data_IF_261929273341
#
_entry.id   IF_261929273341
#
_cell.length_a   1.000
_cell.length_b   1.000
_cell.length_c   1.000
_cell.angle_alpha   90.00
_cell.angle_beta   90.00
_cell.angle_gamma   90.00
#
_symmetry.space_group_name_H-M   'P 1'
#
loop_
_entity.id
_entity.type
_entity.pdbx_description
1 polymer ?
#
# COMPACT_ATOMS: atom_id res chain seq x y z
N UNK A 1 -25.28 7.90 -10.25
CA UNK A 1 -24.91 7.35 -8.60
C UNK A 1 -25.29 6.19 -8.42
N UNK A 2 -24.07 5.00 -8.30
CA UNK A 2 -24.70 3.65 -7.33
C UNK A 2 -25.02 4.07 -6.30
N UNK A 3 -26.30 3.55 -6.23
CA UNK A 3 -26.83 4.07 -5.10
C UNK A 3 -25.71 3.59 -3.63
N UNK A 4 -26.04 4.02 -3.03
CA UNK A 4 -25.64 3.48 -1.58
C UNK A 4 -25.54 2.28 -0.88
N UNK A 5 -24.55 0.71 -0.68
CA UNK A 5 -25.08 -0.28 -0.17
C UNK A 5 -25.87 -0.60 0.80
N UNK A 6 -26.71 -1.03 0.45
CA UNK A 6 -27.74 -2.05 1.00
C UNK A 6 -27.42 -2.65 2.38
N UNK A 7 -27.07 -2.56 3.05
CA UNK A 7 -26.61 -3.57 4.61
C UNK A 7 -27.84 -4.05 4.93
N UNK A 8 -27.52 -5.64 5.12
CA UNK A 8 -28.39 -6.70 4.89
C UNK A 8 -27.77 -7.66 6.16
N UNK A 9 -28.62 -8.61 6.90
CA UNK A 9 -28.30 -9.34 7.21
C UNK A 9 -27.32 -10.63 7.11
N UNK A 10 -27.09 -10.78 5.50
CA UNK A 10 -26.77 -11.63 4.56
C UNK A 10 -25.43 -11.22 3.39
N UNK A 11 -25.04 -9.85 4.47
CA UNK A 11 -23.98 -8.95 3.54
C UNK A 11 -22.62 -9.31 4.33
N UNK A 12 -21.90 -9.81 3.69
CA UNK A 12 -20.24 -10.21 3.62
C UNK A 12 -19.36 -8.85 4.00
N UNK A 13 -18.68 -9.14 5.24
CA UNK A 13 -17.87 -8.21 5.42
C UNK A 13 -16.08 -7.90 5.51
N UNK A 14 -15.79 -7.27 4.67
CA UNK A 14 -14.16 -7.19 4.72
C UNK A 14 -13.82 -5.48 5.09
N UNK A 15 -12.63 -5.01 5.16
CA UNK A 15 -12.14 -3.89 6.00
C UNK A 15 -10.64 -3.06 5.52
N UNK A 16 -10.59 -2.16 6.42
CA UNK A 16 -9.21 -2.41 6.62
C UNK A 16 -8.45 -1.46 7.93
N UNK A 17 -8.28 -2.40 8.47
CA UNK A 17 -7.45 -2.28 9.50
C UNK A 17 -6.10 -1.02 10.03
N UNK A 18 -5.90 -0.06 10.78
CA UNK A 18 -5.08 1.30 10.51
C UNK A 18 -5.58 1.78 11.63
N UNK A 19 -4.16 2.77 11.86
CA UNK A 19 -4.50 3.93 13.06
C UNK A 19 -3.62 5.14 12.51
N UNK A 20 -4.02 6.44 12.69
CA UNK A 20 -5.48 6.72 11.82
C UNK A 20 -5.79 5.99 10.76
N UNK A 21 -7.17 5.94 10.62
CA UNK A 21 -7.57 5.48 9.07
C UNK A 21 -8.92 5.84 8.26
N UNK A 22 -8.88 7.09 8.80
CA UNK A 22 -10.26 8.34 8.27
C UNK A 22 -9.61 8.07 7.22
N UNK A 23 -8.29 8.42 6.86
CA UNK A 23 -7.85 9.54 5.42
C UNK A 23 -7.88 8.03 4.01
N UNK A 24 -8.20 6.86 4.62
CA UNK A 24 -7.90 5.30 3.50
C UNK A 24 -9.07 5.78 2.41
N UNK A 25 -8.78 5.46 0.89
CA UNK A 25 -9.36 5.76 -0.11
C UNK A 25 -9.99 4.39 -0.07
N UNK A 26 -9.61 3.30 0.67
CA UNK A 26 -10.04 1.78 0.42
C UNK A 26 -11.46 1.19 0.44
N UNK A 27 -12.36 2.16 1.34
CA UNK A 27 -13.36 1.91 1.37
C UNK A 27 -14.44 1.92 0.42
N UNK A 28 -14.13 3.90 -0.44
CA UNK A 28 -14.45 4.01 -1.49
C UNK A 28 -14.56 2.90 -2.37
N UNK A 29 -13.00 3.09 -3.15
CA UNK A 29 -12.87 1.54 -4.23
C UNK A 29 -13.37 0.24 -3.94
N UNK A 30 -13.31 -0.05 -2.68
CA UNK A 30 -14.01 -1.89 -2.28
C UNK A 30 -15.45 -1.43 -2.53
N UNK A 31 -16.18 -0.74 -2.34
CA UNK A 31 -17.47 -0.49 -1.79
C UNK A 31 -18.59 -0.25 -3.45
N UNK A 32 -17.45 0.74 -3.90
CA UNK A 32 -17.82 0.97 -5.66
C UNK A 32 -17.38 -0.59 -6.67
N UNK A 33 -16.55 -1.29 -6.12
CA UNK A 33 -16.46 -2.34 -7.07
C UNK A 33 -17.49 -3.77 -6.75
N UNK A 34 -17.90 -3.37 -5.42
CA UNK A 34 -18.81 -4.38 -4.41
C UNK A 34 -19.88 -4.08 -5.52
N UNK A 35 -20.99 -2.88 -5.46
CA UNK A 35 -22.33 -2.40 -6.39
C UNK A 35 -21.71 -2.75 -7.82
N UNK A 36 -20.92 -2.47 -8.67
CA UNK A 36 -20.57 -2.43 -9.52
C UNK A 36 -21.20 -4.19 -10.41
N UNK A 37 -20.19 -4.65 -9.10
CA UNK A 37 -20.33 -6.11 -9.19
C UNK A 37 -21.99 -6.78 -9.01
N UNK A 38 -22.59 -5.97 -8.65
CA UNK A 38 -23.96 -6.27 -7.86
C UNK A 38 -23.90 -7.58 -6.14
N UNK A 39 -22.96 -7.10 -5.43
CA UNK A 39 -22.35 -7.93 -4.66
C UNK A 39 -23.26 -7.66 -3.23
N UNK A 40 -23.44 -8.32 -2.61
CA UNK A 40 -23.87 -7.99 -0.99
C UNK A 40 -22.95 -8.08 -0.39
N UNK A 41 -21.85 -7.06 -0.39
CA UNK A 41 -21.00 -6.98 0.77
C UNK A 41 -20.73 -5.49 0.92
N UNK A 42 -19.89 -5.59 2.29
CA UNK A 42 -19.28 -4.30 2.53
C UNK A 42 -18.22 -4.43 3.28
N UNK A 43 -17.49 -2.99 2.76
CA UNK A 43 -16.02 -2.93 3.53
C UNK A 43 -15.72 -1.38 3.86
N UNK A 44 -15.69 -1.74 5.61
CA UNK A 44 -15.55 -0.70 6.32
C UNK A 44 -14.20 0.04 6.69
N UNK A 45 -13.92 0.69 7.31
CA UNK A 45 -12.95 1.25 8.26
C UNK A 45 -12.71 0.90 9.51
N UNK A 46 -11.93 0.45 9.97
CA UNK A 46 -11.73 -0.52 11.12
C UNK A 46 -10.43 0.16 12.14
N UNK A 47 -11.06 1.61 12.59
CA UNK A 47 -9.99 2.22 13.54
C UNK A 47 -9.55 1.93 14.86
N UNK A 48 -8.00 0.78 14.73
CA UNK A 48 -7.69 0.15 15.65
C UNK A 48 -6.59 0.72 16.24
N UNK A 49 -6.61 1.34 17.62
CA UNK A 49 -4.94 1.74 18.00
C UNK A 49 -4.06 0.82 18.50
N UNK A 50 -2.86 0.97 18.54
CA UNK A 50 -1.48 0.01 18.48
C UNK A 50 -1.87 -1.17 19.65
N UNK A 51 -2.18 -0.97 21.02
CA UNK A 51 -2.32 -1.31 22.13
C UNK A 51 -3.46 -2.28 21.97
N UNK A 52 -4.88 -2.61 21.07
CA UNK A 52 -5.80 -3.48 20.57
C UNK A 52 -5.49 -3.91 19.19
N UNK A 53 -4.64 -4.10 18.97
CA UNK A 53 -4.39 -5.12 17.18
C UNK A 53 -4.60 -6.34 17.70
N UNK A 54 -3.61 -7.01 18.86
CA UNK A 54 -4.41 -8.80 18.96
C UNK A 54 -5.81 -8.69 19.42
N UNK A 55 -6.53 -7.78 20.03
CA UNK A 55 -7.77 -8.19 20.40
C UNK A 55 -8.57 -7.92 18.71
N UNK A 56 -8.37 -6.93 17.88
CA UNK A 56 -8.83 -6.77 16.91
C UNK A 56 -9.07 -8.22 16.09
N UNK A 57 -7.43 -8.31 15.36
CA UNK A 57 -7.02 -9.97 14.84
C UNK A 57 -8.25 -10.93 15.01
N UNK A 58 -7.79 -11.40 16.66
CA UNK A 58 -8.51 -12.30 17.50
C UNK A 58 -9.76 -12.38 17.30
N UNK A 59 -10.49 -11.08 16.40
CA UNK A 59 -12.02 -10.68 16.53
C UNK A 59 -12.64 -10.88 15.14
N UNK A 60 -11.98 -11.37 14.25
CA UNK A 60 -12.19 -11.11 12.86
C UNK A 60 -13.12 -12.41 12.38
N UNK A 61 -12.87 -13.51 12.84
CA UNK A 61 -13.32 -14.97 12.26
C UNK A 61 -14.89 -14.71 13.43
N UNK A 62 -14.60 -14.25 14.55
CA UNK A 62 -15.88 -14.57 15.38
C UNK A 62 -16.82 -13.14 14.66
N UNK A 63 -16.24 -12.33 14.44
CA UNK A 63 -16.99 -11.29 13.36
C UNK A 63 -17.71 -11.70 12.43
N UNK A 64 -16.87 -12.31 12.12
CA UNK A 64 -17.90 -13.26 10.72
C UNK A 64 -17.08 -12.25 8.91
N UNK A 65 -15.89 -11.26 9.31
CA UNK A 65 -15.22 -10.88 8.70
C UNK A 65 -14.46 -11.73 7.41
N UNK A 66 -14.48 -11.76 5.97
CA UNK A 66 -13.79 -12.52 5.23
C UNK A 66 -12.22 -12.55 5.42
N UNK A 67 -12.10 -10.75 5.48
CA UNK A 67 -10.60 -10.61 5.60
C UNK A 67 -10.74 -9.21 5.61
N UNK A 68 -9.14 -8.52 5.81
CA UNK A 68 -9.34 -6.84 5.98
C UNK A 68 -7.82 -6.74 5.21
N UNK A 69 -7.80 -5.38 4.62
CA UNK A 69 -6.41 -5.21 4.60
C UNK A 69 -6.14 -4.40 6.07
N UNK A 70 -4.36 -4.26 6.05
CA UNK A 70 -3.61 -3.85 6.89
C UNK A 70 -2.69 -2.75 6.40
N UNK A 71 -2.70 -1.30 7.40
CA UNK A 71 -2.35 -0.51 7.14
C UNK A 71 -1.45 0.03 8.33
N UNK A 72 -0.53 1.25 7.78
CA UNK A 72 0.33 1.84 9.44
C UNK A 72 -1.23 2.00 10.45
N UNK A 73 -0.15 1.51 11.97
CA UNK A 73 1.26 1.36 11.66
C UNK A 73 1.24 -0.57 12.10
N UNK A 74 -0.06 -1.11 11.28
CA UNK A 74 0.07 -2.14 11.85
C UNK A 74 0.54 -3.79 10.97
N UNK A 75 1.24 -3.24 10.12
CA UNK A 75 1.71 -4.17 9.03
C UNK A 75 2.77 -4.99 9.01
N UNK A 76 3.76 -4.52 10.25
CA UNK A 76 4.30 -5.83 10.96
C UNK A 76 4.03 -6.44 12.06
N UNK A 77 3.34 -5.86 12.90
CA UNK A 77 2.70 -6.47 13.84
C UNK A 77 1.37 -7.39 13.75
N UNK A 78 0.86 -7.69 12.75
CA UNK A 78 0.08 -8.47 12.03
C UNK A 78 0.52 -9.74 12.27
N UNK A 79 2.01 -9.68 11.43
CA UNK A 79 2.75 -11.15 10.97
C UNK A 79 2.88 -11.95 12.45
N UNK A 80 2.53 -11.41 13.37
CA UNK A 80 2.95 -12.50 14.77
C UNK A 80 1.86 -12.80 15.26
N UNK A 81 0.30 -12.04 14.21
CA UNK A 81 -1.09 -12.34 14.92
C UNK A 81 -1.93 -13.51 14.40
N UNK A 82 -1.24 -13.73 12.83
CA UNK A 82 -1.93 -14.93 11.53
C UNK A 82 -1.21 -15.90 12.02
N UNK A 83 -2.42 -17.10 11.70
CA UNK A 83 -1.72 -18.56 11.73
C UNK A 83 -0.37 -19.04 10.35
N UNK A 84 -0.77 -18.96 9.74
CA UNK A 84 -0.43 -18.69 8.30
C UNK A 84 0.23 -17.47 7.74
N UNK A 85 1.40 -17.19 7.07
CA UNK A 85 2.25 -16.54 6.34
C UNK A 85 2.11 -17.16 4.89
N UNK A 86 1.79 -16.04 3.83
CA UNK A 86 2.14 -16.13 2.71
C UNK A 86 3.70 -16.46 2.07
N UNK A 87 4.57 -16.84 1.53
CA UNK A 87 6.26 -16.69 1.45
C UNK A 87 6.31 -15.25 1.20
N UNK A 88 5.85 -14.54 0.70
CA UNK A 88 6.09 -13.14 0.24
C UNK A 88 6.00 -12.34 1.70
N UNK A 89 5.00 -12.65 2.46
CA UNK A 89 4.66 -12.06 3.63
C UNK A 89 5.64 -12.27 5.09
N UNK A 90 5.98 -13.79 4.50
CA UNK A 90 7.55 -14.01 5.31
C UNK A 90 8.69 -13.88 5.51
N UNK A 91 8.97 -13.29 4.01
CA UNK A 91 10.02 -12.52 3.66
C UNK A 91 10.39 -11.01 3.92
N UNK A 92 9.00 -10.60 3.56
CA UNK A 92 8.97 -9.29 4.28
C UNK A 92 8.99 -8.89 5.68
N UNK A 93 8.57 -9.53 6.71
CA UNK A 93 7.71 -9.49 7.53
C UNK A 93 6.92 -8.44 7.94
N UNK A 94 5.81 -8.24 6.94
CA UNK A 94 5.14 -7.56 6.24
C UNK A 94 3.61 -7.86 5.81
N UNK A 95 2.81 -7.86 6.60
CA UNK A 95 0.93 -8.30 6.03
C UNK A 95 0.21 -6.62 5.90
N UNK A 96 -0.16 -6.74 4.31
CA UNK A 96 -1.06 -6.15 4.33
C UNK A 96 -2.28 -6.43 3.75
N UNK A 97 -2.48 -7.78 4.22
CA UNK A 97 -4.00 -8.58 3.57
C UNK A 97 -4.15 -9.41 4.47
N UNK A 98 -4.96 -9.73 5.41
CA UNK A 98 -5.44 -10.83 6.07
C UNK A 98 -7.18 -11.50 5.67
N UNK A 99 -6.26 -12.89 5.51
CA UNK A 99 -7.69 -13.85 4.78
C UNK A 99 -8.56 -14.42 6.32
N UNK A 100 -9.56 -14.38 6.18
CA UNK A 100 -9.87 -15.54 7.19
C UNK A 100 -10.70 -16.52 6.46
N UNK A 101 -10.10 -17.71 6.69
CA UNK A 101 -10.75 -18.89 6.40
C UNK A 101 -11.81 -19.83 6.86
N UNK A 102 -12.68 -20.61 6.33
CA UNK A 102 -13.90 -21.43 6.38
C UNK A 102 -13.65 -21.87 7.91
N UNK A 103 -12.24 -22.40 8.37
CA UNK A 103 -12.25 -23.01 9.41
C UNK A 103 -11.66 -21.84 10.80
N UNK A 104 -12.06 -20.83 10.45
CA UNK A 104 -11.58 -19.45 10.94
C UNK A 104 -9.93 -19.02 11.58
N UNK A 105 -9.13 -19.91 11.11
CA UNK A 105 -7.91 -19.64 10.68
C UNK A 105 -7.71 -18.52 10.07
N UNK A 106 -6.54 -17.45 10.07
CA UNK A 106 -6.11 -16.57 10.05
C UNK A 106 -4.78 -16.40 8.82
N UNK A 107 -4.92 -16.16 7.21
CA UNK A 107 -3.77 -15.85 6.58
C UNK A 107 -3.25 -14.91 6.55
N UNK A 108 -1.93 -14.72 6.41
CA UNK A 108 -1.24 -12.98 6.13
C UNK A 108 -0.71 -13.33 4.96
N UNK A 109 -1.34 -12.34 3.79
CA UNK A 109 -0.30 -12.04 2.96
C UNK A 109 -0.05 -10.29 2.56
N UNK A 110 0.87 -10.27 1.68
CA UNK A 110 1.16 -8.75 1.18
C UNK A 110 0.91 -8.79 -0.02
N UNK A 111 0.73 -7.49 -0.51
CA UNK A 111 0.16 -7.17 -1.52
C UNK A 111 0.46 -5.61 -2.53
N UNK A 112 1.51 -5.01 -1.40
CA UNK A 112 2.01 -4.09 -1.58
C UNK A 112 3.41 -3.34 -3.00
N UNK A 113 3.90 -4.51 -2.97
CA UNK A 113 5.08 -4.72 -3.84
C UNK A 113 4.58 -5.10 -5.12
N UNK A 114 3.60 -6.06 -5.37
CA UNK A 114 3.01 -6.21 -6.07
C UNK A 114 2.16 -5.37 -7.01
N UNK A 115 1.46 -4.62 -6.33
CA UNK A 115 0.97 -3.24 -6.73
C UNK A 115 1.28 -1.76 -6.96
N UNK A 116 2.99 -2.06 -6.57
CA UNK A 116 3.82 -0.92 -7.13
C UNK A 116 3.94 -1.43 -8.27
N UNK A 117 4.28 -2.94 -8.54
CA UNK A 117 4.74 -3.47 -10.20
C UNK A 117 3.78 -3.07 -11.15
N UNK A 118 2.44 -3.06 -10.92
CA UNK A 118 1.46 -2.79 -11.60
C UNK A 118 0.97 -1.49 -11.94
N UNK A 119 1.50 -0.56 -10.83
CA UNK A 119 1.76 0.97 -11.30
C UNK A 119 2.90 1.22 -11.58
N UNK A 120 3.75 0.58 -11.74
CA UNK A 120 5.09 0.91 -12.99
C UNK A 120 4.94 0.49 -14.14
N UNK A 121 4.51 -0.34 -14.37
CA UNK A 121 4.88 -1.33 -15.33
C UNK A 121 6.30 -1.70 -16.03
N UNK A 122 6.52 -1.33 -16.94
CA UNK A 122 8.05 -1.45 -17.10
C UNK A 122 8.83 -0.71 -16.30
N UNK A 123 9.58 -1.51 -15.68
CA UNK A 123 10.95 -0.68 -14.76
C UNK A 123 11.86 0.15 -15.58
N UNK A 124 12.16 1.29 -15.27
CA UNK A 124 13.82 2.14 -15.81
C UNK A 124 14.70 1.74 -16.03
N UNK A 125 15.57 1.77 -16.69
CA UNK A 125 16.99 1.20 -16.31
C UNK A 125 17.63 1.74 -15.28
N UNK A 126 18.98 1.22 -14.49
CA UNK A 126 18.93 1.48 -13.41
C UNK A 126 18.96 1.89 -12.19
N UNK A 127 19.62 2.48 -11.18
CA UNK A 127 19.20 1.34 -9.88
C UNK A 127 17.72 2.20 -9.05
N UNK A 128 17.54 1.18 -8.73
CA UNK A 128 16.11 1.57 -7.69
C UNK A 128 16.35 1.92 -6.41
N UNK A 129 16.01 2.99 -5.79
CA UNK A 129 15.76 4.04 -4.63
C UNK A 129 14.98 3.58 -3.65
N UNK A 130 14.68 3.21 -2.61
CA UNK A 130 13.42 2.70 -2.32
C UNK A 130 13.95 4.04 -0.67
N UNK A 131 13.17 5.13 -0.56
CA UNK A 131 13.66 6.04 0.45
C UNK A 131 12.36 5.26 1.84
N UNK A 132 12.88 4.78 3.09
CA UNK A 132 12.01 4.33 3.85
C UNK A 132 12.72 3.00 4.50
N UNK A 133 12.51 2.51 5.73
CA UNK A 133 12.66 1.04 5.56
C UNK A 133 11.56 0.38 6.76
N UNK A 134 10.26 1.14 6.93
CA UNK A 134 8.84 0.52 6.86
C UNK A 134 8.59 -1.06 6.15
N UNK A 135 7.37 -1.37 6.72
CA UNK A 135 6.59 -2.51 6.07
C UNK A 135 6.66 -2.08 4.82
N UNK A 136 5.91 -1.19 4.37
CA UNK A 136 5.40 -0.73 2.80
C UNK A 136 7.23 -0.60 1.98
N UNK A 137 8.16 -0.05 2.42
CA UNK A 137 9.36 -0.32 2.08
C UNK A 137 10.13 -1.82 1.96
N UNK A 138 10.05 -2.61 2.50
CA UNK A 138 9.74 -4.15 2.82
C UNK A 138 9.15 -4.69 1.30
N UNK A 139 8.36 -4.68 1.04
CA UNK A 139 7.43 -5.27 0.90
C UNK A 139 7.82 -4.61 -0.88
N UNK A 140 8.02 -3.42 -0.80
CA UNK A 140 8.49 -2.98 -2.13
C UNK A 140 10.00 -3.39 -2.64
N UNK A 141 10.46 -3.85 -1.72
CA UNK A 141 12.41 -3.71 -1.82
C UNK A 141 12.31 -5.13 -2.04
N UNK A 142 11.42 -6.25 -2.08
CA UNK A 142 11.38 -7.72 -1.66
C UNK A 142 10.54 -7.58 -3.41
N UNK A 143 9.74 -7.00 -3.99
CA UNK A 143 8.90 -6.79 -5.18
C UNK A 143 10.32 -6.68 -6.34
N UNK A 144 10.60 -5.18 -6.03
CA UNK A 144 11.88 -4.82 -7.24
C UNK A 144 12.86 -5.68 -7.26
N UNK A 145 13.52 -6.60 -6.30
CA UNK A 145 14.52 -7.74 -6.50
C UNK A 145 13.86 -8.56 -6.92
N UNK A 146 12.55 -9.00 -6.26
CA UNK A 146 11.65 -10.70 -7.74
C UNK A 146 11.67 -9.98 -9.17
N UNK A 147 11.83 -8.97 -9.23
CA UNK A 147 11.65 -7.99 -10.81
C UNK A 147 13.04 -8.15 -11.58
N UNK A 148 14.13 -8.56 -10.51
CA UNK A 148 15.21 -8.08 -11.55
C UNK A 148 15.96 -6.55 -11.09
N UNK A 149 15.32 -5.54 -10.21
CA UNK A 149 15.83 -4.33 -10.35
C UNK A 149 17.08 -4.70 -9.51
N UNK A 150 18.52 -3.46 -9.43
CA UNK A 150 19.50 -3.24 -8.74
C UNK A 150 18.96 -2.17 -7.55
N UNK A 151 18.62 -3.06 -6.58
CA UNK A 151 17.92 -2.16 -5.63
C UNK A 151 18.46 -1.71 -4.28
N UNK A 152 18.38 -0.09 -4.40
CA UNK A 152 19.52 0.33 -2.33
C UNK A 152 17.89 1.15 -1.67
N UNK A 153 18.25 1.43 -0.81
CA UNK A 153 17.49 1.80 0.39
C UNK A 153 18.40 3.01 0.88
N UNK A 154 17.57 4.04 0.99
CA UNK A 154 17.87 5.65 1.79
C UNK A 154 16.86 5.18 3.14
N UNK A 155 17.36 5.50 4.35
CA UNK A 155 16.67 5.80 5.65
C UNK A 155 17.35 6.67 6.38
N UNK A 156 16.31 7.51 7.20
CA UNK A 156 16.66 8.18 7.86
C UNK A 156 17.04 7.27 9.49
N UNK A 157 16.62 6.06 9.60
CA UNK A 157 17.13 5.16 10.49
C UNK A 157 17.46 4.34 10.18
N UNK A 158 19.11 4.13 9.69
CA UNK A 158 19.75 3.18 8.94
C UNK A 158 19.71 1.85 9.85
N UNK A 159 19.02 1.32 11.25
CA UNK A 159 19.21 0.41 11.72
C UNK A 159 17.83 -0.37 11.54
N UNK A 160 17.22 0.18 11.22
CA UNK A 160 15.49 -0.10 10.45
C UNK A 160 15.83 -1.29 9.30
N UNK A 161 16.91 -0.89 8.41
CA UNK A 161 17.05 -0.97 6.91
C UNK A 161 17.82 -2.37 7.37
N UNK A 162 18.84 -2.96 8.07
CA UNK A 162 19.76 -3.30 8.15
C UNK A 162 19.41 -5.31 7.56
N UNK A 163 17.99 -5.47 7.98
CA UNK A 163 17.68 -6.70 7.49
C UNK A 163 17.13 -7.30 6.35
N UNK A 164 16.98 -5.90 5.36
CA UNK A 164 16.29 -5.70 4.04
C UNK A 164 17.55 -6.29 2.54
N UNK A 165 18.22 -6.60 3.14
CA UNK A 165 19.93 -7.28 2.43
C UNK A 165 19.69 -6.90 1.04
N UNK A 166 20.03 -5.23 0.93
CA UNK A 166 20.18 -4.90 -0.03
C UNK A 166 21.23 -3.51 0.65
N UNK A 167 21.99 -2.57 -0.43
CA UNK A 167 22.52 -2.14 -0.11
C UNK A 167 22.11 -1.03 0.73
N UNK A 168 22.39 -0.17 2.15
CA UNK A 168 22.22 1.10 2.43
C UNK A 168 22.90 2.62 2.02
N UNK A 169 22.28 3.54 1.42
CA UNK A 169 22.63 4.07 1.31
C UNK A 169 22.55 6.07 1.85
N UNK A 170 23.26 6.94 1.52
CA UNK A 170 23.60 8.23 2.50
C UNK A 170 21.96 8.44 2.70
N UNK A 171 21.46 9.24 3.14
CA UNK A 171 19.95 9.91 3.65
C UNK A 171 20.31 11.40 4.13
N UNK A 172 19.89 12.56 3.21
CA UNK A 172 18.58 11.92 2.69
C UNK A 172 19.78 11.45 1.22
N UNK A 173 18.71 11.45 0.28
CA UNK A 173 19.30 11.10 -1.10
C UNK A 173 20.00 12.31 -1.93
N UNK A 174 20.61 12.48 -2.45
CA UNK A 174 21.56 13.43 -3.52
C UNK A 174 21.71 12.85 -5.17
N UNK A 175 22.11 11.68 -5.27
CA UNK A 175 21.92 11.33 -6.87
C UNK A 175 20.68 10.73 -7.25
N UNK A 176 20.61 10.90 -8.52
CA UNK A 176 19.60 10.45 -9.08
C UNK A 176 19.70 9.17 -9.43
N UNK A 177 18.44 8.31 -9.82
CA UNK A 177 18.35 7.21 -10.00
C UNK A 177 18.00 6.74 -10.84
N UNK A 178 17.61 5.49 -11.13
CA UNK A 178 15.86 5.02 -12.44
C UNK A 178 14.64 5.17 -11.69
N UNK A 179 15.04 4.99 -10.90
CA UNK A 179 13.76 4.68 -10.31
C UNK A 179 13.95 5.21 -8.27
N UNK A 180 12.76 5.97 -7.92
CA UNK A 180 12.97 6.31 -6.81
C UNK A 180 11.57 6.04 -6.60
N UNK A 181 11.77 5.10 -5.26
CA UNK A 181 9.88 4.70 -4.47
C UNK A 181 10.30 5.72 -2.91
N UNK A 182 9.41 6.33 -3.10
CA UNK A 182 8.70 7.11 -1.70
C UNK A 182 7.84 6.12 -0.73
N UNK A 183 8.73 5.34 0.07
CA UNK A 183 8.13 4.58 0.88
C UNK A 183 7.79 5.32 2.92
N UNK A 184 8.11 6.43 2.67
CA UNK A 184 8.25 7.10 3.79
C UNK A 184 6.80 7.85 4.06
N UNK A 185 6.23 8.31 5.25
CA UNK A 185 5.17 9.73 5.23
C UNK A 185 5.37 10.65 4.91
N UNK A 186 6.66 10.91 4.85
CA UNK A 186 7.15 12.52 4.36
C UNK A 186 5.75 12.85 3.17
N UNK A 187 6.00 14.46 3.01
CA UNK A 187 5.47 14.60 2.05
C UNK A 187 3.57 14.58 2.15
N UNK A 188 2.98 13.90 3.08
CA UNK A 188 1.73 14.18 3.66
C UNK A 188 1.24 15.01 3.86
N UNK A 189 1.60 15.97 4.64
CA UNK A 189 1.44 17.16 4.72
C UNK A 189 1.36 18.68 3.60
N UNK A 190 1.61 18.18 2.65
CA UNK A 190 2.18 18.97 1.25
C UNK A 190 2.97 20.51 1.57
N UNK A 191 3.84 20.33 2.31
CA UNK A 191 4.85 21.35 2.09
C UNK A 191 6.09 20.87 1.56
N UNK A 192 6.70 21.29 0.94
CA UNK A 192 8.20 21.32 0.30
C UNK A 192 9.29 21.08 0.75
N UNK A 193 9.33 21.91 2.06
CA UNK A 193 9.94 21.66 2.65
C UNK A 193 10.44 20.73 3.41
N UNK A 194 9.73 19.64 3.32
CA UNK A 194 9.61 18.30 3.89
C UNK A 194 9.84 16.82 3.08
N UNK A 195 10.70 17.24 1.68
CA UNK A 195 10.89 16.24 0.83
C UNK A 195 12.27 15.17 1.16
N UNK A 196 11.60 13.90 1.47
CA UNK A 196 12.63 12.54 1.48
C UNK A 196 13.85 12.42 1.08
N UNK A 197 14.44 13.79 0.43
CA UNK A 197 15.80 13.62 -0.30
C UNK A 197 15.81 15.41 -0.95
N UNK A 198 16.89 15.32 -1.44
CA UNK A 198 17.84 16.73 -2.11
C UNK A 198 16.97 16.25 -3.47
N UNK A 199 16.75 17.74 -3.75
CA UNK A 199 15.90 18.03 -4.66
C UNK A 199 16.82 17.54 -6.08
N UNK A 200 17.87 17.73 -5.81
CA UNK A 200 18.86 17.86 -6.97
C UNK A 200 18.93 16.04 -7.22
N UNK A 201 18.22 15.22 -6.43
CA UNK A 201 18.43 13.31 -6.99
C UNK A 201 17.38 13.84 -7.55
N UNK A 202 16.54 14.26 -8.09
CA UNK A 202 15.32 14.46 -8.81
C UNK A 202 15.90 14.66 -10.52
N UNK A 203 17.00 15.56 -11.18
CA UNK A 203 17.97 15.41 -11.90
C UNK A 203 18.32 14.61 -12.58
N UNK A 204 17.46 14.26 -13.98
CA UNK A 204 17.87 12.99 -14.34
C UNK A 204 17.73 11.23 -13.82
N UNK A 205 16.40 11.46 -13.04
CA UNK A 205 15.38 10.46 -12.54
C UNK A 205 14.54 10.34 -13.74
N UNK A 206 14.42 8.84 -14.14
CA UNK A 206 13.66 8.40 -15.38
C UNK A 206 12.03 8.38 -14.37
N UNK A 207 11.79 7.96 -13.14
CA UNK A 207 10.82 7.68 -12.59
C UNK A 207 10.59 8.17 -11.26
N UNK A 208 9.91 8.50 -10.74
CA UNK A 208 9.42 9.05 -9.07
C UNK A 208 7.92 8.05 -8.99
N UNK A 209 7.78 7.26 -7.97
CA UNK A 209 6.50 6.57 -7.49
C UNK A 209 6.42 7.20 -5.43
N UNK A 210 5.47 7.76 -5.80
CA UNK A 210 5.17 8.06 -3.96
C UNK A 210 3.93 7.22 -3.64
N UNK A 211 4.42 6.53 -2.53
CA UNK A 211 3.37 5.68 -1.93
C UNK A 211 2.28 6.50 -1.12
N UNK A 212 2.66 7.66 -1.00
CA UNK A 212 1.63 8.90 -0.27
C UNK A 212 0.79 9.24 -1.20
N UNK A 213 -0.77 9.25 -0.90
CA UNK A 213 -1.47 10.27 -1.82
C UNK A 213 -2.35 11.26 -0.72
N UNK A 214 -3.24 12.20 -1.26
CA UNK A 214 -3.42 13.56 -0.63
C UNK A 214 -4.78 12.78 -0.59
N UNK A 215 -5.66 13.32 0.93
CA UNK A 215 -7.34 13.39 0.72
C UNK A 215 -7.81 13.78 -0.09
N UNK A 216 -7.38 14.97 -0.21
CA UNK A 216 -7.83 16.04 -1.26
C UNK A 216 -7.66 15.70 -3.24
N UNK A 217 -6.71 14.59 -3.12
CA UNK A 217 -6.55 14.21 -4.34
C UNK A 217 -5.45 14.88 -5.66
N UNK A 218 -4.99 16.38 -4.83
CA UNK A 218 -4.04 16.80 -4.95
C UNK A 218 -2.88 16.07 -5.48
N UNK A 219 -1.55 16.67 -6.30
CA UNK A 219 -0.20 16.01 -6.00
C UNK A 219 0.44 16.06 -5.38
N UNK A 220 1.48 15.18 -4.36
CA UNK A 220 2.32 15.31 -3.34
C UNK A 220 3.42 16.51 -3.72
N UNK A 221 3.94 16.88 -3.03
CA UNK A 221 5.38 17.78 -3.24
C UNK A 221 6.23 16.88 -4.03
N UNK A 222 6.46 15.87 -3.72
CA UNK A 222 7.64 15.27 -3.90
C UNK A 222 6.71 14.77 -6.35
N UNK A 223 5.90 14.50 -6.05
CA UNK A 223 5.74 14.18 -7.63
C UNK A 223 5.57 15.06 -8.11
N UNK A 224 4.87 16.73 -7.87
CA UNK A 224 4.77 17.94 -8.79
C UNK A 224 6.27 18.15 -8.76
N UNK A 225 7.43 18.07 -7.96
CA UNK A 225 8.92 18.42 -8.40
C UNK A 225 9.28 17.57 -9.46
N UNK A 226 9.19 16.55 -8.99
CA UNK A 226 9.25 15.58 -10.11
C UNK A 226 9.93 15.48 -11.34
N UNK A 227 7.99 16.03 -12.03
CA UNK A 227 7.39 16.05 -13.00
C UNK A 227 8.35 17.69 -13.60
N UNK A 228 8.06 18.54 -12.41
CA UNK A 228 8.91 19.67 -12.88
C UNK A 228 10.53 19.38 -13.51
N UNK A 229 10.83 17.93 -12.77
CA UNK A 229 12.40 17.82 -13.31
C UNK A 229 12.60 17.30 -14.92
N UNK A 230 11.44 16.90 -15.25
CA UNK A 230 11.14 15.85 -16.51
C UNK A 230 11.25 14.64 -16.01
N UNK A 231 10.69 13.51 -14.75
CA UNK A 231 10.69 12.55 -14.45
C UNK A 231 9.50 12.09 -14.71
N UNK A 232 8.91 10.86 -15.11
CA UNK A 232 7.63 10.56 -15.34
C UNK A 232 6.74 10.16 -13.55
N UNK A 233 6.26 10.66 -13.19
CA UNK A 233 5.25 10.79 -12.26
C UNK A 233 4.58 9.62 -11.53
N UNK A 234 4.82 8.50 -10.44
CA UNK A 234 3.55 7.76 -10.54
C UNK A 234 2.94 7.70 -9.58
N UNK A 235 1.83 8.40 -8.84
CA UNK A 235 0.85 8.40 -7.59
C UNK A 235 0.70 6.93 -6.54
N UNK A 236 0.46 7.26 -5.32
CA UNK A 236 -0.19 6.21 -4.31
C UNK A 236 -1.01 5.82 -4.82
N UNK A 237 -2.20 6.57 -5.08
CA UNK A 237 -3.65 5.72 -5.87
C UNK A 237 -3.37 4.48 -6.30
N UNK A 238 -2.47 4.86 -8.14
CA UNK A 238 -2.29 4.21 -8.76
C UNK A 238 -1.82 2.70 -7.83
N UNK A 239 -0.83 2.84 -7.10
CA UNK A 239 -0.78 1.67 -5.96
C UNK A 239 -1.56 1.14 -5.42
N UNK A 240 -2.12 2.13 -4.83
CA UNK A 240 -3.36 1.67 -3.65
C UNK A 240 -4.63 0.68 -4.55
N UNK A 241 -4.52 1.16 -6.20
CA UNK A 241 -5.48 0.65 -6.43
C UNK A 241 -5.03 -1.16 -6.90
N UNK A 242 -3.95 -0.60 -7.50
CA UNK A 242 -3.19 -2.69 -7.80
C UNK A 242 -3.29 -3.22 -6.64
N UNK A 243 -2.75 -2.59 -5.38
CA UNK A 243 -2.76 -4.01 -3.97
C UNK A 243 -4.03 -3.85 -3.64
N UNK A 244 -5.33 -2.79 -4.07
CA UNK A 244 -6.29 -3.08 -3.57
C UNK A 244 -7.30 -4.20 -4.67
N UNK A 245 -7.42 -4.27 -5.66
CA UNK A 245 -7.58 -5.39 -6.74
C UNK A 245 -7.40 -6.80 -6.58
N UNK A 246 -5.93 -6.80 -5.79
CA UNK A 246 -5.86 -8.16 -5.66
C UNK A 246 -6.07 -8.65 -4.52
N UNK A 247 -6.06 -8.00 -3.22
CA UNK A 247 -6.90 -8.21 -1.74
C UNK A 247 -8.60 -8.26 -2.40
N UNK A 248 -9.02 -7.48 -3.36
CA UNK A 248 -10.48 -7.74 -3.72
C UNK A 248 -10.65 -9.19 -4.02
N UNK A 249 -9.85 -9.82 -5.41
CA UNK A 249 -9.66 -11.13 -5.84
C UNK A 249 -9.93 -12.06 -4.65
N UNK A 250 -8.66 -12.14 -3.58
CA UNK A 250 -8.76 -12.50 -2.71
C UNK A 250 -9.63 -13.32 -1.62
N UNK A 251 -10.59 -11.81 -1.24
CA UNK A 251 -11.59 -12.04 -0.16
C UNK A 251 -13.05 -12.49 -1.13
N UNK A 252 -12.78 -12.18 -2.50
CA UNK A 252 -14.36 -12.55 -3.23
C UNK A 252 -14.27 -13.37 -4.48
N UNK A 253 -13.02 -13.66 -4.70
CA UNK A 253 -12.60 -15.02 -5.76
C UNK A 253 -12.66 -14.38 -6.95
N UNK A 254 -13.95 -12.62 -7.36
CA UNK A 254 -13.98 -12.46 -8.37
C UNK A 254 -12.72 -11.66 -9.34
N UNK A 255 -13.06 -11.44 -10.21
CA UNK A 255 -12.33 -9.94 -11.30
C UNK A 255 -12.49 -9.09 -10.73
N UNK A 256 -11.39 -7.74 -10.02
CA UNK A 256 -12.15 -6.49 -9.69
C UNK A 256 -12.17 -5.69 -10.93
N UNK A 257 -13.20 -4.86 -11.16
CA UNK A 257 -13.23 -4.13 -11.75
C UNK A 257 -12.78 -3.28 -11.46
N UNK A 258 -11.05 -2.79 -12.16
CA UNK A 258 -10.03 -2.00 -12.08
C UNK A 258 -10.41 -0.52 -12.23
N UNK A 259 -10.67 -0.31 -13.58
CA UNK A 259 -11.44 1.22 -13.81
C UNK A 259 -12.46 1.70 -12.54
N UNK A 260 -13.11 1.01 -11.71
CA UNK A 260 -14.57 1.06 -11.37
C UNK A 260 -13.58 2.03 -9.84
N UNK A 261 -12.78 0.77 -9.57
CA UNK A 261 -11.87 1.33 -8.34
C UNK A 261 -11.09 2.54 -8.53
N UNK A 262 -10.45 2.61 -9.84
CA UNK A 262 -9.49 3.87 -9.71
C UNK A 262 -10.06 4.83 -9.68
N UNK A 263 -11.25 5.11 -10.58
CA UNK A 263 -12.30 6.24 -10.96
C UNK A 263 -12.61 6.66 -9.36
N UNK A 264 -13.31 5.66 -8.36
CA UNK A 264 -13.20 5.71 -6.63
C UNK A 264 -12.49 6.12 -5.84
N UNK A 265 -11.38 5.52 -6.32
CA UNK A 265 -10.31 6.09 -5.30
C UNK A 265 -10.08 7.84 -5.77
N UNK A 266 -9.95 7.68 -7.06
CA UNK A 266 -9.62 9.54 -7.24
C UNK A 266 -11.06 10.78 -7.06
N UNK A 267 -12.04 10.00 -6.32
CA UNK A 267 -13.05 10.79 -6.13
C UNK A 267 -13.83 11.53 -7.70
N UNK A 268 -13.28 10.41 -8.58
CA UNK A 268 -13.97 10.50 -9.83
C UNK A 268 -15.67 9.88 -10.36
N UNK A 269 -16.51 9.71 -8.81
CA UNK A 269 -17.45 8.89 -9.41
C UNK A 269 -18.94 9.53 -8.82
#
# INVERSE_FOLDING_TARGET
MPGEPVIRGTTRLAGVVGWPVEHSRSPQMHNAAYAALGMDWAYVPLAVPPGRLADAVRGLAALGFTGVNVTIPHKQGVADLVDELSDAARETGSVNTVLVREDGSLRGETTDGDGLLDALGELPDGRAVVLGAGGSARSVVAALRSAGADVAVSARRPDAAGDLGVPLIAWPLREPAGLIVNATPVAQSGDAADLPLDPAALDGTAVVCDLVYRADGARTALLAEAERRGARAVDGLAVLVGQGARSFRMFTGAEPPVDVMDAAARGSG
#
